data_IF_136300362213
#
_entry.id   IF_136300362213
#
_cell.length_a   1.000
_cell.length_b   1.000
_cell.length_c   1.000
_cell.angle_alpha   90.00
_cell.angle_beta   90.00
_cell.angle_gamma   90.00
#
_symmetry.space_group_name_H-M   'P 1'
#
loop_
_entity.id
_entity.type
_entity.pdbx_description
1 polymer ?
#
# COMPACT_ATOMS: atom_id res chain seq x y z
N UNK A 1 20.55 8.79 -4.47
CA UNK A 1 19.70 7.73 -3.34
C UNK A 1 19.85 6.53 -3.93
N UNK A 2 19.77 5.56 -3.27
CA UNK A 2 19.29 4.19 -3.35
C UNK A 2 18.45 3.96 -3.37
N UNK A 3 17.58 3.09 -3.99
CA UNK A 3 15.87 2.78 -4.12
C UNK A 3 15.83 1.29 -4.45
N UNK A 4 14.78 0.84 -4.01
CA UNK A 4 14.76 -0.60 -3.64
C UNK A 4 13.26 -0.45 -4.21
N UNK A 5 12.85 -1.54 -5.12
CA UNK A 5 11.92 -1.78 -5.67
C UNK A 5 10.94 -2.63 -4.98
N UNK A 6 9.35 -2.51 -4.26
CA UNK A 6 8.92 -3.42 -3.12
C UNK A 6 7.25 -3.45 -3.91
N UNK A 7 6.90 -4.02 -3.40
CA UNK A 7 5.22 -4.77 -3.67
C UNK A 7 4.33 -5.07 -2.63
N UNK A 8 3.54 -3.76 -2.15
CA UNK A 8 3.10 -3.63 -0.86
C UNK A 8 1.39 -4.44 -0.95
N UNK A 9 1.28 -5.27 -0.77
CA UNK A 9 0.20 -6.07 -0.06
C UNK A 9 -0.48 -5.61 0.63
N UNK A 10 -1.82 -4.89 0.73
CA UNK A 10 -2.95 -4.32 1.44
C UNK A 10 -4.20 -5.27 1.27
N UNK A 11 -4.70 -5.42 2.48
CA UNK A 11 -6.31 -6.12 2.53
C UNK A 11 -7.14 -5.07 3.66
N UNK A 12 -8.24 -4.57 3.11
CA UNK A 12 -9.25 -3.41 3.79
C UNK A 12 -10.08 -4.54 4.03
N UNK A 13 -10.54 -4.33 5.50
CA UNK A 13 -11.34 -5.06 5.89
C UNK A 13 -12.93 -3.78 6.36
N UNK A 14 -12.07 -2.62 6.46
CA UNK A 14 -13.13 -1.69 6.88
C UNK A 14 -12.91 -0.52 5.48
N UNK A 15 -13.94 -0.75 4.68
CA UNK A 15 -14.29 0.25 4.04
C UNK A 15 -14.08 1.88 4.10
N UNK A 16 -14.44 1.95 5.70
CA UNK A 16 -14.01 3.29 5.55
C UNK A 16 -13.19 4.33 5.70
N UNK A 17 -11.85 3.15 5.88
CA UNK A 17 -10.63 3.66 5.71
C UNK A 17 -10.21 3.73 4.38
N UNK A 18 -10.84 3.73 3.21
CA UNK A 18 -10.62 3.52 1.61
C UNK A 18 -10.19 5.03 1.27
N UNK A 19 -10.67 6.08 1.68
CA UNK A 19 -10.33 7.13 1.88
C UNK A 19 -9.10 7.84 2.49
N UNK A 20 -8.86 7.59 3.32
CA UNK A 20 -7.66 7.71 4.01
C UNK A 20 -6.73 6.83 3.49
N UNK A 21 -6.74 5.70 3.42
CA UNK A 21 -5.41 5.32 2.62
C UNK A 21 -5.18 6.22 1.27
N UNK A 22 -5.82 6.07 0.28
CA UNK A 22 -6.50 6.56 -1.14
C UNK A 22 -5.25 8.02 -0.54
N UNK A 23 -5.73 8.65 -0.18
CA UNK A 23 -4.81 10.01 0.47
C UNK A 23 -3.08 9.78 0.72
N UNK A 24 -2.90 8.74 1.53
CA UNK A 24 -1.94 8.31 1.92
C UNK A 24 -0.43 7.94 0.46
N UNK A 25 -1.54 7.23 -0.08
CA UNK A 25 -1.04 7.18 -1.24
C UNK A 25 -0.63 8.12 -2.36
N UNK A 26 -1.83 8.83 -2.27
CA UNK A 26 -1.53 9.91 -3.66
C UNK A 26 -0.83 11.48 -2.97
N UNK A 27 0.28 11.26 -1.45
CA UNK A 27 1.07 11.74 -1.18
C UNK A 27 2.46 11.33 -1.30
N UNK A 28 2.29 9.88 -1.72
CA UNK A 28 3.97 9.28 -2.29
C UNK A 28 3.24 9.01 -3.74
N UNK A 29 3.11 9.52 -4.46
CA UNK A 29 2.60 9.27 -5.83
C UNK A 29 3.64 8.86 -6.99
N UNK A 30 4.10 10.08 -6.77
CA UNK A 30 6.00 10.26 -7.40
C UNK A 30 6.80 8.93 -7.47
N UNK A 31 6.70 8.00 -5.83
CA UNK A 31 7.03 6.99 -5.95
C UNK A 31 6.69 5.61 -6.88
N UNK A 32 5.51 5.64 -6.73
CA UNK A 32 4.59 4.46 -7.25
C UNK A 32 4.73 3.99 -8.59
N UNK A 33 5.07 2.85 -8.83
CA UNK A 33 5.09 2.33 -10.35
C UNK A 33 3.87 2.40 -11.06
N UNK A 34 2.72 1.87 -10.17
CA UNK A 34 1.30 1.44 -10.29
C UNK A 34 0.74 0.48 -9.00
N UNK A 35 -0.19 0.46 -9.07
CA UNK A 35 -1.40 -0.09 -8.21
C UNK A 35 -2.59 -0.86 -9.15
N UNK A 36 -2.93 -2.19 -8.03
CA UNK A 36 -4.07 -2.75 -8.98
C UNK A 36 -4.88 -2.60 -7.53
N UNK A 37 -6.51 -2.79 -7.69
CA UNK A 37 -6.87 -2.96 -6.74
C UNK A 37 -8.79 -4.06 -7.07
N UNK A 38 -8.77 -4.59 -6.56
CA UNK A 38 -10.10 -5.54 -6.65
C UNK A 38 -10.74 -5.78 -5.46
N UNK A 39 -12.18 -5.20 -5.60
CA UNK A 39 -12.86 -5.36 -4.22
C UNK A 39 -13.51 -6.90 -4.79
N UNK A 40 -14.08 -7.37 -3.58
CA UNK A 40 -14.04 -8.82 -3.21
C UNK A 40 -15.22 -8.27 -2.16
N UNK A 41 -16.87 -8.07 -2.73
CA UNK A 41 -18.29 -8.01 -2.44
C UNK A 41 -19.17 -8.94 -1.22
N UNK A 42 -18.05 -10.38 -1.46
CA UNK A 42 -19.01 -11.79 -1.34
C UNK A 42 -18.46 -11.51 0.23
N UNK A 43 -16.86 -11.30 0.46
CA UNK A 43 -16.54 -10.77 1.84
C UNK A 43 -16.36 -9.59 2.26
N UNK A 44 -16.70 -8.43 2.01
CA UNK A 44 -16.65 -7.41 2.64
C UNK A 44 -15.18 -6.69 2.62
N UNK A 45 -14.69 -7.09 1.37
CA UNK A 45 -13.15 -6.68 1.67
C UNK A 45 -12.40 -6.11 0.02
N UNK A 46 -11.07 -5.53 0.28
CA UNK A 46 -10.52 -4.98 -1.13
C UNK A 46 -9.70 -5.38 -0.75
N UNK A 47 -8.87 -5.78 -2.04
CA UNK A 47 -7.36 -6.43 -1.96
C UNK A 47 -6.33 -5.67 -2.78
N UNK A 48 -5.94 -4.87 -2.68
CA UNK A 48 -4.88 -3.50 -3.49
C UNK A 48 -3.41 -4.13 -3.62
N UNK A 49 -2.53 -4.32 -4.47
CA UNK A 49 -1.43 -4.56 -4.51
C UNK A 49 -0.75 -2.96 -4.96
N UNK A 50 0.05 -2.54 -4.35
CA UNK A 50 0.85 -1.40 -4.86
C UNK A 50 2.34 -1.52 -5.14
N UNK A 51 2.71 -0.82 -6.71
CA UNK A 51 4.25 -1.46 -6.82
C UNK A 51 5.10 0.04 -6.53
N UNK A 52 6.06 -0.20 -5.88
CA UNK A 52 6.81 1.17 -5.52
C UNK A 52 8.18 1.04 -5.83
N UNK A 53 8.77 1.74 -6.18
CA UNK A 53 10.51 2.48 -6.25
C UNK A 53 10.62 3.48 -5.29
N UNK A 54 11.29 2.83 -3.95
CA UNK A 54 11.85 4.51 -3.26
C UNK A 54 12.96 4.11 -2.45
N UNK A 55 13.65 4.72 -1.60
CA UNK A 55 14.39 4.18 -1.01
C UNK A 55 13.48 3.82 0.75
N UNK A 56 14.49 2.94 1.01
CA UNK A 56 14.32 1.97 2.08
C UNK A 56 12.92 2.48 3.28
N UNK A 57 13.44 3.96 3.43
CA UNK A 57 12.83 4.73 4.25
C UNK A 57 11.28 4.97 4.53
N UNK A 58 11.55 5.35 2.97
CA UNK A 58 9.88 5.78 2.29
C UNK A 58 9.01 4.54 2.27
N UNK A 59 9.71 3.49 1.74
CA UNK A 59 8.56 2.00 1.65
C UNK A 59 8.27 1.75 3.20
N UNK A 60 8.80 1.84 3.87
CA UNK A 60 8.51 1.52 5.43
C UNK A 60 7.68 2.40 5.88
N UNK A 61 7.85 3.72 6.00
CA UNK A 61 6.69 4.61 6.10
C UNK A 61 5.59 4.77 5.78
N UNK A 62 5.29 4.56 4.52
CA UNK A 62 4.22 4.15 3.68
C UNK A 62 3.40 3.06 4.19
N UNK A 63 4.16 2.12 3.93
CA UNK A 63 3.43 1.05 4.53
C UNK A 63 2.68 0.87 5.89
N UNK A 64 3.89 1.43 6.68
CA UNK A 64 3.55 1.85 8.70
C UNK A 64 1.97 2.41 8.82
N UNK A 65 1.94 3.85 7.88
CA UNK A 65 0.70 4.62 7.26
C UNK A 65 -0.48 3.80 7.25
N UNK A 66 -0.30 3.18 6.57
CA UNK A 66 -1.43 2.30 5.52
C UNK A 66 -2.01 1.23 6.58
N UNK A 67 -0.88 0.60 7.19
CA UNK A 67 -0.78 -0.53 8.16
C UNK A 67 -1.80 0.26 9.54
N UNK A 68 -1.04 1.05 9.78
CA UNK A 68 -2.15 1.61 11.25
C UNK A 68 -3.28 2.51 10.88
N UNK A 69 -4.31 2.36 10.08
CA UNK A 69 -5.40 2.16 9.56
C UNK A 69 -6.58 1.24 9.87
N UNK A 70 -7.66 1.46 10.41
CA UNK A 70 -8.43 0.82 10.82
C UNK A 70 -8.89 -0.45 9.88
N UNK A 71 -8.72 -1.93 10.23
CA UNK A 71 -8.91 -2.74 9.31
C UNK A 71 -8.18 -2.84 7.82
N UNK A 72 -7.37 -2.52 8.14
CA UNK A 72 -6.24 -2.92 7.06
C UNK A 72 -4.74 -3.50 7.61
N UNK A 73 -4.61 -4.29 7.01
CA UNK A 73 -3.18 -4.98 6.72
C UNK A 73 -2.63 -4.70 5.70
N UNK A 74 -1.14 -4.95 5.95
CA UNK A 74 0.16 -5.08 4.98
C UNK A 74 0.86 -6.05 5.19
N UNK A 75 1.43 -6.16 3.86
CA UNK A 75 2.51 -6.70 3.77
C UNK A 75 3.26 -6.76 2.91
N UNK A 76 5.00 -6.43 2.78
CA UNK A 76 5.46 -5.77 1.99
C UNK A 76 6.58 -7.08 1.42
N UNK A 77 7.16 -6.86 0.35
CA UNK A 77 7.64 -7.51 -0.56
C UNK A 77 8.91 -6.81 -0.76
N UNK A 78 10.17 -7.19 -0.83
CA UNK A 78 11.29 -6.43 -1.06
C UNK A 78 12.03 -7.04 -2.44
N UNK A 79 12.30 -6.18 -3.41
CA UNK A 79 13.43 -7.11 -4.37
C UNK A 79 14.89 -6.74 -3.62
N UNK A 80 15.38 -7.89 -4.27
CA UNK A 80 16.79 -7.98 -3.86
C UNK A 80 18.21 -7.00 -4.30
N UNK A 81 17.52 -5.96 -5.27
CA UNK A 81 18.19 -4.93 -6.11
C UNK A 81 17.46 -3.93 -5.90
#
# INVERSE_FOLDING_TARGET
>A
METRVALIGIIIENRQSVSAMNNILHEYGHFLIGRMGIPYDKKQVSVISVAIDAPLDIINKLSGKIGMLDGITTKTIYSKI
#
